data_IF_791045854308
#
_entry.id   IF_791045854308
#
_cell.length_a   1.000
_cell.length_b   1.000
_cell.length_c   1.000
_cell.angle_alpha   90.00
_cell.angle_beta   90.00
_cell.angle_gamma   90.00
#
_symmetry.space_group_name_H-M   'P 1'
#
loop_
_entity.id
_entity.type
_entity.pdbx_description
1 polymer ?
#
# COMPACT_ATOMS: atom_id res chain seq x y z
N UNK A 1 -31.47 28.21 -64.43
CA UNK A 1 -31.14 29.65 -64.06
C UNK A 1 -30.48 29.53 -62.95
N UNK A 2 -29.30 29.90 -62.99
CA UNK A 2 -28.14 30.33 -61.77
C UNK A 2 -28.08 29.09 -61.53
N UNK A 3 -26.74 28.11 -61.44
CA UNK A 3 -25.22 28.88 -61.46
C UNK A 3 -24.72 29.87 -60.51
N UNK A 4 -24.00 29.51 -59.16
CA UNK A 4 -22.54 29.65 -58.86
C UNK A 4 -21.53 29.17 -57.55
N UNK A 5 -20.65 28.42 -57.82
CA UNK A 5 -19.64 28.62 -57.76
C UNK A 5 -19.43 28.38 -56.14
N UNK A 6 -18.54 27.20 -55.89
CA UNK A 6 -17.21 26.98 -55.04
C UNK A 6 -16.44 28.35 -54.70
N UNK A 7 -15.63 28.64 -53.73
CA UNK A 7 -14.30 28.98 -53.45
C UNK A 7 -13.87 27.51 -52.61
N UNK A 8 -12.50 27.24 -53.19
CA UNK A 8 -11.33 26.56 -52.68
C UNK A 8 -10.56 27.34 -51.14
N UNK A 9 -10.35 26.30 -50.46
CA UNK A 9 -8.99 26.39 -49.80
C UNK A 9 -8.56 27.79 -49.21
N UNK A 10 -7.96 27.55 -47.52
CA UNK A 10 -6.82 27.68 -47.00
C UNK A 10 -6.88 26.52 -45.59
N UNK A 11 -5.69 26.27 -45.83
CA UNK A 11 -5.43 24.90 -44.85
C UNK A 11 -4.93 25.45 -43.34
N UNK A 12 -5.43 25.07 -42.12
CA UNK A 12 -4.56 25.17 -41.15
C UNK A 12 -5.05 24.10 -40.10
N UNK A 13 -3.88 22.74 -40.55
CA UNK A 13 -3.80 21.52 -39.77
C UNK A 13 -4.10 22.12 -38.45
N UNK A 14 -4.83 22.65 -37.49
CA UNK A 14 -3.99 22.34 -36.12
C UNK A 14 -4.62 20.96 -35.58
N UNK A 15 -3.20 19.94 -35.80
CA UNK A 15 -2.78 18.81 -35.27
C UNK A 15 -2.60 19.17 -33.45
N UNK A 16 -3.17 19.46 -32.44
CA UNK A 16 -3.38 19.32 -31.30
C UNK A 16 -2.94 18.11 -30.54
N UNK A 17 -1.60 17.42 -30.36
CA UNK A 17 -1.53 16.16 -30.08
C UNK A 17 -1.87 16.87 -28.52
N UNK A 18 -3.41 16.06 -28.14
CA UNK A 18 -3.67 15.70 -26.63
C UNK A 18 -2.55 14.48 -26.58
N UNK A 19 -1.52 14.54 -25.64
CA UNK A 19 -0.58 13.85 -24.87
C UNK A 19 -0.97 14.04 -23.41
N UNK A 20 -2.44 13.99 -23.19
CA UNK A 20 -2.69 13.86 -21.96
C UNK A 20 -2.27 12.85 -21.24
N UNK A 21 -1.60 12.76 -20.23
CA UNK A 21 -0.68 12.01 -19.30
C UNK A 21 -1.75 10.80 -18.68
N UNK A 22 -1.41 9.85 -19.59
CA UNK A 22 -1.37 8.44 -18.49
C UNK A 22 -0.34 8.31 -17.81
N UNK A 23 -0.29 8.38 -17.00
CA UNK A 23 0.47 8.27 -15.52
C UNK A 23 0.01 7.99 -14.55
N UNK A 24 -0.43 6.56 -14.30
CA UNK A 24 -1.20 6.13 -12.92
C UNK A 24 -1.73 4.61 -12.83
N UNK A 25 -2.04 4.24 -14.41
CA UNK A 25 -2.48 2.80 -14.44
C UNK A 25 -1.38 1.67 -14.95
N UNK A 26 -0.33 2.25 -15.70
CA UNK A 26 0.31 1.11 -16.04
C UNK A 26 1.17 0.45 -15.18
N UNK A 27 1.28 0.34 -14.11
CA UNK A 27 2.69 -0.43 -13.25
C UNK A 27 1.36 -1.30 -12.18
N UNK A 28 0.18 -1.16 -11.96
CA UNK A 28 -0.95 -2.28 -11.48
C UNK A 28 -1.01 -3.39 -12.84
N UNK A 29 -1.01 -2.45 -14.03
CA UNK A 29 -1.76 -3.44 -15.36
C UNK A 29 -0.14 -3.92 -15.86
N UNK A 30 0.85 -4.47 -14.88
CA UNK A 30 1.83 -5.21 -15.44
C UNK A 30 1.23 -6.70 -15.74
N UNK A 31 1.97 -6.97 -17.39
CA UNK A 31 1.55 -8.55 -18.20
C UNK A 31 2.11 -9.32 -17.13
N UNK A 32 1.75 -9.49 -16.64
CA UNK A 32 2.62 -10.75 -14.97
C UNK A 32 1.63 -11.49 -14.92
N UNK A 33 1.64 -12.77 -15.16
CA UNK A 33 0.80 -14.02 -15.96
C UNK A 33 1.13 -15.36 -14.54
N UNK A 34 2.64 -15.00 -13.52
CA UNK A 34 2.79 -15.53 -12.64
C UNK A 34 3.32 -14.96 -11.30
N UNK A 35 3.39 -15.92 -10.53
CA UNK A 35 3.96 -15.52 -9.09
C UNK A 35 5.47 -15.41 -9.49
N UNK A 36 6.01 -14.53 -8.85
CA UNK A 36 7.62 -14.11 -8.91
C UNK A 36 8.43 -15.36 -8.53
N UNK A 37 9.44 -15.76 -9.74
CA UNK A 37 10.07 -16.84 -9.48
C UNK A 37 11.71 -16.57 -8.82
N UNK A 38 10.80 -16.75 -7.23
CA UNK A 38 12.05 -16.63 -6.09
C UNK A 38 11.65 -18.24 -5.14
N UNK A 39 12.76 -18.66 -4.63
CA UNK A 39 12.62 -19.85 -3.42
C UNK A 39 12.09 -19.49 -2.15
N UNK A 40 11.08 -20.18 -1.87
CA UNK A 40 10.12 -20.71 -0.75
C UNK A 40 10.67 -21.58 0.07
N UNK A 41 10.70 -21.72 1.46
CA UNK A 41 10.53 -22.88 2.16
C UNK A 41 9.19 -23.82 1.93
N UNK A 42 9.26 -25.41 2.04
CA UNK A 42 7.69 -25.74 2.21
C UNK A 42 7.28 -26.27 3.10
N UNK A 43 5.42 -25.30 3.68
CA UNK A 43 4.61 -25.65 4.46
C UNK A 43 3.52 -26.56 3.98
N UNK A 44 2.97 -26.83 5.34
CA UNK A 44 1.89 -27.77 5.31
C UNK A 44 0.32 -26.23 5.59
N UNK A 45 -0.77 -26.85 5.60
CA UNK A 45 -1.90 -25.95 6.03
C UNK A 45 -1.92 -24.95 7.82
N UNK A 46 -1.42 -26.43 8.69
CA UNK A 46 -1.12 -26.20 10.00
C UNK A 46 -0.25 -25.55 10.76
N UNK A 47 -0.41 -24.61 11.81
CA UNK A 47 0.32 -23.63 11.87
C UNK A 47 1.96 -24.80 12.43
N UNK A 48 1.62 -25.36 12.83
CA UNK A 48 3.41 -26.88 12.98
C UNK A 48 3.85 -26.93 11.92
N UNK A 49 3.40 -26.69 10.42
CA UNK A 49 4.17 -26.59 9.27
C UNK A 49 4.41 -25.36 8.60
N UNK A 50 4.48 -24.59 9.57
CA UNK A 50 4.83 -23.23 8.95
C UNK A 50 6.51 -23.17 9.20
N UNK A 51 7.11 -22.91 8.24
CA UNK A 51 8.68 -22.60 8.33
C UNK A 51 8.96 -21.44 9.63
N UNK A 52 9.81 -21.90 10.54
CA UNK A 52 10.91 -20.96 11.14
C UNK A 52 11.08 -20.07 10.04
N UNK A 53 11.19 -18.59 10.23
CA UNK A 53 11.52 -17.18 9.38
C UNK A 53 12.79 -16.96 9.39
N UNK A 54 13.45 -17.38 10.87
CA UNK A 54 15.72 -16.80 10.68
C UNK A 54 15.77 -18.10 9.46
N UNK A 55 15.12 -19.74 10.30
CA UNK A 55 16.02 -20.42 8.99
C UNK A 55 15.62 -20.52 7.60
N UNK A 56 14.37 -19.76 6.94
CA UNK A 56 13.86 -19.09 5.88
C UNK A 56 14.75 -18.64 5.02
N UNK A 57 15.43 -17.79 5.99
CA UNK A 57 15.96 -16.16 5.66
C UNK A 57 17.45 -16.36 5.38
N UNK A 58 18.03 -17.57 6.47
CA UNK A 58 19.07 -18.10 6.03
C UNK A 58 19.58 -18.90 5.32
N UNK A 59 18.90 -19.88 4.85
CA UNK A 59 18.82 -20.71 3.81
C UNK A 59 18.22 -19.94 2.46
N UNK A 60 16.86 -19.41 2.18
CA UNK A 60 16.76 -18.65 1.18
C UNK A 60 16.82 -16.89 1.23
N UNK A 61 18.04 -16.79 1.21
CA UNK A 61 17.70 -14.73 1.26
C UNK A 61 17.52 -14.06 0.09
N UNK A 62 16.79 -13.09 0.31
CA UNK A 62 16.38 -12.63 -1.33
C UNK A 62 17.61 -11.56 -1.85
N UNK A 63 18.09 -11.81 -2.85
CA UNK A 63 19.30 -10.88 -3.80
C UNK A 63 18.10 -9.72 -3.93
N UNK A 64 19.26 -8.66 -4.58
CA UNK A 64 18.24 -7.60 -5.19
C UNK A 64 17.79 -8.38 -6.70
N UNK A 65 18.77 -9.07 -7.58
CA UNK A 65 17.65 -9.54 -8.06
C UNK A 65 16.11 -10.40 -8.05
N UNK A 66 16.29 -11.34 -6.95
CA UNK A 66 14.85 -11.77 -6.57
C UNK A 66 14.18 -10.48 -5.79
N UNK A 67 14.27 -9.74 -5.46
CA UNK A 67 13.26 -8.50 -5.00
C UNK A 67 12.92 -7.76 -6.27
N UNK A 68 13.64 -7.47 -7.25
CA UNK A 68 13.25 -6.95 -8.55
C UNK A 68 12.19 -8.04 -9.36
N UNK A 69 12.31 -9.17 -9.39
CA UNK A 69 11.17 -10.28 -9.54
C UNK A 69 9.93 -9.88 -9.07
N UNK A 70 9.81 -9.39 -7.91
CA UNK A 70 8.76 -9.04 -7.20
C UNK A 70 7.72 -7.91 -8.14
N UNK A 71 6.82 -8.09 -8.14
CA UNK A 71 5.62 -6.57 -8.49
C UNK A 71 4.46 -6.90 -8.15
N UNK A 72 3.66 -5.32 -7.78
CA UNK A 72 2.33 -5.54 -6.92
C UNK A 72 1.85 -6.19 -7.68
N UNK A 73 1.60 -6.45 -9.05
CA UNK A 73 0.69 -7.38 -9.35
C UNK A 73 0.69 -8.97 -9.32
N UNK A 74 1.72 -9.51 -9.39
CA UNK A 74 2.81 -10.66 -9.39
C UNK A 74 2.69 -11.29 -7.95
N UNK A 75 2.36 -10.60 -6.63
CA UNK A 75 2.20 -10.92 -5.38
C UNK A 75 0.60 -11.40 -5.31
N UNK A 76 -0.37 -11.51 -6.33
CA UNK A 76 -1.70 -12.12 -5.69
C UNK A 76 -1.71 -13.23 -6.52
N UNK A 77 -0.59 -13.91 -7.11
CA UNK A 77 -0.67 -15.19 -7.63
C UNK A 77 -0.18 -16.35 -6.80
N UNK A 78 0.64 -15.81 -5.56
CA UNK A 78 1.25 -16.32 -4.06
C UNK A 78 -0.02 -16.33 -3.38
N UNK A 79 -0.04 -17.74 -2.50
CA UNK A 79 -1.14 -17.66 -1.28
C UNK A 79 -0.17 -16.58 -0.72
N UNK A 80 -1.42 -16.46 0.77
CA UNK A 80 -0.93 -16.05 1.86
C UNK A 80 0.76 -16.41 2.52
N UNK A 81 0.54 -17.91 2.34
CA UNK A 81 1.83 -18.33 3.90
C UNK A 81 3.70 -17.89 2.52
N UNK A 82 3.32 -17.73 1.43
CA UNK A 82 4.63 -17.41 0.20
C UNK A 82 4.71 -15.82 0.81
N UNK A 83 3.61 -15.11 0.68
CA UNK A 83 3.59 -13.65 1.13
C UNK A 83 4.19 -13.17 2.31
N UNK A 84 3.70 -14.54 3.24
CA UNK A 84 4.74 -14.25 4.85
C UNK A 84 5.78 -14.04 4.94
N UNK A 85 6.32 -15.42 3.99
CA UNK A 85 7.62 -15.70 3.78
C UNK A 85 8.45 -14.83 3.33
N UNK A 86 8.06 -14.22 1.75
CA UNK A 86 8.67 -12.78 1.63
C UNK A 86 8.49 -11.48 2.56
N UNK A 87 7.50 -11.27 3.45
CA UNK A 87 7.41 -10.10 4.05
C UNK A 87 8.89 -10.34 5.35
N UNK A 88 8.87 -11.53 6.05
CA UNK A 88 9.79 -12.26 6.77
C UNK A 88 10.93 -12.27 6.73
N UNK A 89 11.42 -12.03 5.42
CA UNK A 89 13.14 -11.86 4.99
C UNK A 89 13.12 -9.92 4.47
N UNK A 90 12.28 -9.34 4.48
CA UNK A 90 12.25 -8.20 3.59
C UNK A 90 13.00 -7.11 5.56
N UNK A 91 13.47 -6.56 5.00
CA UNK A 91 14.05 -5.12 6.00
C UNK A 91 12.70 -3.78 6.30
N UNK A 92 12.45 -3.18 7.21
CA UNK A 92 11.95 -1.95 7.14
C UNK A 92 12.24 -0.78 5.51
N UNK A 93 13.78 -0.90 5.69
CA UNK A 93 14.56 0.25 4.74
C UNK A 93 13.88 1.38 5.47
N UNK A 94 14.35 2.44 4.53
CA UNK A 94 13.92 4.23 4.83
C UNK A 94 12.08 4.15 5.27
N UNK A 95 12.24 5.56 5.86
CA UNK A 95 10.77 5.47 5.98
C UNK A 95 10.37 5.94 5.16
N UNK A 96 9.13 6.06 3.91
CA UNK A 96 8.96 6.89 3.37
C UNK A 96 8.67 7.66 2.62
N UNK A 97 9.02 9.26 1.72
CA UNK A 97 8.78 10.07 1.76
C UNK A 97 7.95 10.60 0.63
N UNK A 98 6.82 11.61 0.79
CA UNK A 98 6.34 11.78 -0.73
C UNK A 98 4.93 10.70 -0.83
N UNK A 99 4.58 11.07 -2.41
CA UNK A 99 3.47 10.46 -2.42
C UNK A 99 3.98 9.48 -2.89
N UNK A 100 3.03 7.99 -2.69
CA UNK A 100 3.38 6.53 -3.42
C UNK A 100 1.56 6.25 -3.49
N UNK A 101 1.30 5.51 -4.40
CA UNK A 101 0.08 4.54 -4.81
C UNK A 101 0.52 3.40 -4.28
N UNK A 102 -1.02 3.56 -3.80
CA UNK A 102 -1.66 1.74 -3.43
C UNK A 102 -2.18 1.00 -4.03
N UNK A 103 -1.81 -0.15 -3.12
CA UNK A 103 -3.47 -1.13 -3.82
C UNK A 103 -3.61 -2.20 -2.70
N UNK A 104 -4.88 -2.63 -2.62
CA UNK A 104 -5.07 -3.61 -1.94
C UNK A 104 -4.68 -5.25 -2.63
N UNK A 105 -4.22 -5.76 -2.01
CA UNK A 105 -4.59 -7.90 -2.69
C UNK A 105 -4.81 -8.62 -1.79
N UNK A 106 -5.13 -9.83 -2.91
CA UNK A 106 -5.73 -11.19 -2.25
C UNK A 106 -4.79 -11.60 -2.26
N UNK A 107 -4.09 -12.80 -1.80
CA UNK A 107 -3.29 -14.02 -2.06
C UNK A 107 -4.13 -14.98 -2.81
N UNK A 108 -3.87 -16.14 -3.62
CA UNK A 108 -4.43 -16.63 -3.96
C UNK A 108 -5.06 -17.42 -3.13
N UNK A 109 -6.44 -18.15 -3.10
CA UNK A 109 -7.08 -19.06 -2.01
C UNK A 109 -7.38 -18.14 -0.41
N UNK A 110 -7.06 -16.74 -0.30
CA UNK A 110 -7.51 -16.19 0.57
C UNK A 110 -9.23 -15.55 -0.41
N UNK A 111 -10.16 -15.62 0.70
CA UNK A 111 -11.78 -14.92 0.42
C UNK A 111 -11.53 -13.57 0.08
N UNK A 112 -11.62 -12.87 -0.70
CA UNK A 112 -11.89 -11.56 -0.63
C UNK A 112 -13.02 -10.94 0.44
N UNK A 113 -13.65 -12.24 1.31
CA UNK A 113 -14.35 -11.64 2.35
C UNK A 113 -13.06 -11.57 3.43
N UNK A 114 -13.14 -10.18 4.16
CA UNK A 114 -12.47 -10.30 5.05
C UNK A 114 -12.79 -10.66 6.16
N UNK A 115 -12.12 -11.49 6.76
CA UNK A 115 -12.20 -12.16 7.80
C UNK A 115 -12.80 -11.78 9.38
N UNK A 116 -14.03 -10.86 8.87
CA UNK A 116 -15.00 -9.97 10.04
C UNK A 116 -15.22 -11.21 10.48
N UNK A 117 -15.81 -12.52 10.57
CA UNK A 117 -16.00 -13.61 10.85
C UNK A 117 -15.55 -14.35 12.06
N UNK A 118 -14.22 -14.27 11.46
CA UNK A 118 -13.11 -14.36 12.51
C UNK A 118 -12.73 -13.40 13.70
N UNK A 119 -13.14 -12.45 13.46
CA UNK A 119 -13.24 -10.90 14.19
C UNK A 119 -13.60 -10.52 15.27
N UNK A 120 -15.33 -11.26 14.93
CA UNK A 120 -16.23 -11.00 15.46
C UNK A 120 -16.10 -11.52 16.95
N UNK A 121 -15.34 -12.35 17.36
CA UNK A 121 -15.52 -13.38 18.13
C UNK A 121 -14.87 -12.90 19.57
N UNK A 122 -14.87 -11.63 19.66
CA UNK A 122 -13.88 -10.75 21.11
C UNK A 122 -14.12 -9.42 20.97
N UNK A 123 -14.40 -8.45 20.00
CA UNK A 123 -14.25 -6.92 20.06
C UNK A 123 -15.34 -6.07 19.87
N UNK A 124 -16.15 -6.65 18.66
CA UNK A 124 -16.75 -5.76 17.72
C UNK A 124 -18.35 -5.65 18.44
N UNK A 125 -18.77 -6.53 19.95
CA UNK A 125 -20.41 -5.83 20.27
C UNK A 125 -20.78 -4.84 20.17
N UNK A 126 -19.98 -3.65 20.23
CA UNK A 126 -20.52 -1.91 19.96
C UNK A 126 -20.71 -1.70 18.67
N UNK A 127 -20.61 -2.14 17.38
CA UNK A 127 -20.75 -1.29 16.24
C UNK A 127 -21.51 -2.48 15.17
N UNK A 128 -22.64 -3.12 15.91
CA UNK A 128 -23.78 -3.75 14.74
C UNK A 128 -24.04 -2.34 13.81
N UNK A 129 -22.89 -2.59 12.69
CA UNK A 129 -22.97 -1.50 11.39
C UNK A 129 -23.69 -2.65 10.89
N UNK A 130 -24.81 -2.15 10.44
CA UNK A 130 -26.05 -2.60 9.15
C UNK A 130 -25.45 -2.83 8.21
N UNK A 131 -24.19 -2.74 7.36
CA UNK A 131 -23.98 -3.14 6.25
C UNK A 131 -24.68 -3.59 5.87
N UNK A 132 -25.89 -3.54 5.56
CA UNK A 132 -27.01 -4.31 4.30
C UNK A 132 -26.73 -3.87 3.00
N UNK A 133 -25.91 -4.60 2.43
CA UNK A 133 -25.52 -4.63 0.97
C UNK A 133 -24.39 -3.91 0.29
N UNK A 134 -23.42 -2.95 0.83
CA UNK A 134 -22.77 -2.01 0.73
C UNK A 134 -21.03 -2.99 0.46
N UNK A 135 -20.72 -3.13 -0.25
CA UNK A 135 -19.16 -3.74 -0.74
C UNK A 135 -18.35 -2.88 0.56
N UNK A 136 -18.02 -3.50 1.58
CA UNK A 136 -16.57 -3.49 1.99
C UNK A 136 -15.17 -2.95 1.15
N UNK A 137 -15.44 -4.05 -0.01
CA UNK A 137 -13.85 -3.69 -0.38
C UNK A 137 -14.00 -2.51 -1.30
N UNK A 138 -15.17 -1.93 -1.62
CA UNK A 138 -14.63 -0.76 -2.26
C UNK A 138 -14.43 0.53 -1.55
N UNK A 139 -14.54 0.32 -0.50
CA UNK A 139 -13.92 1.26 0.90
C UNK A 139 -12.94 1.36 1.04
N UNK A 140 -12.38 0.30 1.18
CA UNK A 140 -10.60 -0.32 1.50
C UNK A 140 -10.07 0.07 0.02
N UNK A 141 -10.68 -0.62 -0.80
CA UNK A 141 -9.83 -0.11 -2.19
C UNK A 141 -9.66 1.65 -2.39
N UNK A 142 -10.60 2.04 -2.05
CA UNK A 142 -10.72 3.73 -2.03
C UNK A 142 -9.36 4.21 -0.80
N UNK A 143 -9.53 3.77 0.55
CA UNK A 143 -8.42 4.15 1.20
C UNK A 143 -7.25 4.14 1.08
N UNK A 144 -7.00 3.00 0.48
CA UNK A 144 -5.66 2.82 0.17
C UNK A 144 -4.55 2.58 -1.14
N UNK A 145 -5.63 3.20 -2.09
CA UNK A 145 -5.20 3.78 -3.61
C UNK A 145 -3.87 5.26 -3.44
N UNK A 146 -3.78 5.56 -2.70
CA UNK A 146 -2.61 6.66 -1.88
C UNK A 146 -2.34 7.22 -0.55
N UNK A 147 -1.36 7.35 -0.55
CA UNK A 147 -0.79 7.66 0.64
C UNK A 147 0.66 9.19 0.41
N UNK A 148 0.10 9.92 1.59
CA UNK A 148 1.80 10.70 1.24
C UNK A 148 2.11 10.54 2.91
N UNK A 149 3.26 10.64 2.65
CA UNK A 149 4.58 10.41 4.19
C UNK A 149 5.43 11.68 4.00
N UNK A 150 4.90 12.32 5.43
CA UNK A 150 5.89 13.23 5.77
C UNK A 150 7.01 12.67 6.38
N UNK A 151 8.00 12.43 6.49
CA UNK A 151 9.28 11.70 6.88
C UNK A 151 9.57 12.47 8.23
N UNK A 152 10.11 13.32 7.74
CA UNK A 152 10.45 14.57 9.29
C UNK A 152 9.54 14.87 10.41
N UNK A 153 8.07 14.99 9.57
CA UNK A 153 6.82 14.94 10.56
C UNK A 153 6.06 13.61 11.44
N UNK A 154 7.11 12.41 10.69
CA UNK A 154 6.18 11.56 11.70
C UNK A 154 5.16 11.54 11.19
N UNK A 155 4.56 11.81 9.95
CA UNK A 155 2.96 11.86 9.85
C UNK A 155 2.86 10.96 8.22
N UNK A 156 1.77 10.50 8.47
CA UNK A 156 0.84 10.26 7.03
C UNK A 156 -0.58 10.53 6.82
N UNK A 157 -0.75 10.35 5.63
CA UNK A 157 -2.18 11.22 5.43
C UNK A 157 -2.40 10.01 4.21
N UNK A 158 -3.51 9.88 3.99
CA UNK A 158 -4.31 8.58 2.78
C UNK A 158 -4.71 10.06 1.88
N UNK A 159 -4.66 9.88 0.60
CA UNK A 159 -4.99 10.65 -0.24
C UNK A 159 -6.43 9.76 -0.94
N UNK A 160 -7.42 10.64 -1.18
CA UNK A 160 -8.60 10.29 -1.36
C UNK A 160 -9.20 11.08 -3.03
N UNK A 161 -8.87 10.49 -4.34
CA UNK A 161 -9.63 10.78 -5.01
C UNK A 161 -11.14 11.00 -5.41
N UNK A 162 -11.57 10.26 -4.65
CA UNK A 162 -13.41 9.98 -4.76
C UNK A 162 -13.81 10.32 -3.34
N UNK A 163 -14.54 11.16 -3.13
CA UNK A 163 -15.48 10.87 -1.80
C UNK A 163 -16.98 10.09 -1.88
N UNK A 164 -16.86 9.97 -2.93
CA UNK A 164 -18.55 9.69 -3.00
C UNK A 164 -19.04 8.24 -2.76
N UNK A 165 -18.18 7.48 -2.28
CA UNK A 165 -18.45 6.20 -1.32
C UNK A 165 -18.37 6.36 -0.14
N UNK A 166 -17.66 7.60 0.24
CA UNK A 166 -17.65 7.67 1.77
C UNK A 166 -18.59 8.61 2.08
N UNK A 167 -19.10 9.56 1.23
CA UNK A 167 -20.32 10.21 1.16
C UNK A 167 -21.78 9.66 1.42
N UNK A 168 -21.96 8.66 0.44
CA UNK A 168 -22.81 7.67 0.31
C UNK A 168 -22.94 6.59 1.72
N UNK A 169 -22.19 6.34 2.72
CA UNK A 169 -22.14 6.07 4.02
C UNK A 169 -22.22 6.30 4.92
N UNK A 170 -22.56 8.05 4.81
CA UNK A 170 -22.34 8.91 5.75
C UNK A 170 -21.01 9.37 6.60
N UNK A 171 -19.92 8.29 6.00
CA UNK A 171 -18.63 8.74 7.15
C UNK A 171 -18.06 9.53 7.02
N UNK A 172 -18.23 10.77 5.89
CA UNK A 172 -18.16 12.34 5.60
C UNK A 172 -19.12 13.03 5.54
N UNK A 173 -19.01 14.31 6.23
CA UNK A 173 -19.51 15.01 6.62
C UNK A 173 -19.34 16.54 6.12
N UNK A 174 -19.43 17.08 4.71
CA UNK A 174 -18.87 18.25 4.40
C UNK A 174 -19.65 19.17 4.84
N UNK A 175 -19.65 20.28 5.41
CA UNK A 175 -20.65 21.81 5.79
C UNK A 175 -20.12 23.29 5.81
N UNK A 176 -20.22 23.70 5.26
CA UNK A 176 -19.33 25.28 5.25
C UNK A 176 -18.43 25.51 6.52
N UNK A 177 -19.19 24.77 7.47
CA UNK A 177 -18.34 25.26 8.65
C UNK A 177 -17.00 24.50 8.74
N UNK A 178 -16.82 23.55 8.47
CA UNK A 178 -15.68 22.88 8.07
C UNK A 178 -15.55 22.29 6.92
N UNK A 179 -14.97 22.87 5.80
CA UNK A 179 -14.90 22.38 4.74
C UNK A 179 -13.69 21.31 4.51
N UNK A 180 -13.45 20.23 3.61
CA UNK A 180 -12.34 19.38 3.28
C UNK A 180 -11.45 20.34 2.97
N UNK A 181 -10.03 19.76 3.43
CA UNK A 181 -9.21 20.38 2.57
C UNK A 181 -8.36 19.59 1.60
N UNK A 182 -8.08 19.98 0.61
CA UNK A 182 -7.50 19.35 -0.88
C UNK A 182 -6.30 19.83 -1.01
N UNK A 183 -5.17 19.20 -1.61
CA UNK A 183 -4.30 19.03 -2.23
C UNK A 183 -3.82 18.81 -3.19
N UNK A 184 -3.55 19.65 -4.34
CA UNK A 184 -2.86 19.54 -5.51
C UNK A 184 -1.58 18.50 -5.84
N UNK A 185 -1.92 17.34 -5.96
CA UNK A 185 -1.03 16.31 -5.74
C UNK A 185 -0.97 15.41 -6.93
N UNK A 186 0.24 15.45 -7.96
CA UNK A 186 0.20 15.19 -9.43
C UNK A 186 -0.58 15.76 -10.37
N UNK A 187 -1.18 17.11 -10.34
CA UNK A 187 -1.63 17.91 -11.17
C UNK A 187 -3.41 17.76 -10.83
N UNK A 188 -3.83 16.96 -9.82
CA UNK A 188 -5.52 16.55 -9.35
C UNK A 188 -5.48 17.21 -7.83
N UNK A 189 -6.83 17.38 -7.94
CA UNK A 189 -6.91 17.66 -6.13
C UNK A 189 -7.49 16.35 -5.53
N UNK A 190 -6.82 16.48 -4.27
CA UNK A 190 -6.67 15.20 -3.48
C UNK A 190 -7.08 15.29 -2.26
N UNK A 191 -8.46 14.69 -1.41
CA UNK A 191 -8.41 15.07 0.09
C UNK A 191 -7.23 14.64 0.93
N UNK A 192 -6.89 14.86 1.31
CA UNK A 192 -6.21 14.21 2.90
C UNK A 192 -6.88 13.84 3.96
N UNK A 193 -7.36 12.73 4.39
CA UNK A 193 -7.78 12.12 5.54
C UNK A 193 -7.11 10.75 6.33
N UNK A 194 -7.47 10.30 7.38
CA UNK A 194 -7.07 10.04 8.02
C UNK A 194 -5.28 9.62 8.34
N UNK A 195 -5.26 10.88 9.33
CA UNK A 195 -3.89 11.23 9.78
C UNK A 195 -3.43 9.89 10.42
N UNK A 196 -2.16 8.90 10.26
CA UNK A 196 -1.44 8.61 10.58
C UNK A 196 -0.01 8.72 11.45
N UNK A 197 0.32 8.32 12.22
CA UNK A 197 1.28 8.59 13.25
C UNK A 197 2.70 7.25 12.78
N UNK A 198 4.03 7.85 12.17
CA UNK A 198 4.99 7.08 11.45
C UNK A 198 5.56 6.85 12.65
N UNK A 199 6.39 5.60 12.68
CA UNK A 199 7.22 5.30 13.72
C UNK A 199 8.26 3.59 13.55
N UNK A 200 9.42 3.35 13.96
CA UNK A 200 9.12 1.80 13.98
C UNK A 200 9.01 1.46 15.04
N UNK A 201 8.81 0.35 14.88
CA UNK A 201 7.75 -0.33 16.03
C UNK A 201 8.09 -1.87 15.66
N UNK A 202 8.11 -2.88 16.43
CA UNK A 202 7.69 -4.69 16.43
C UNK A 202 7.12 -4.89 15.79
N UNK A 203 7.10 -6.27 14.44
CA UNK A 203 5.89 -6.66 13.66
C UNK A 203 5.29 -7.55 14.33
N UNK A 204 4.04 -7.82 14.30
CA UNK A 204 3.06 -8.82 14.26
C UNK A 204 3.52 -10.09 14.02
N UNK A 205 3.90 -10.07 12.66
CA UNK A 205 4.30 -11.41 12.24
C UNK A 205 5.89 -11.67 12.52
N UNK A 206 6.64 -11.20 12.40
CA UNK A 206 7.80 -11.55 12.38
C UNK A 206 8.47 -10.53 13.66
N UNK A 207 9.04 -10.67 14.75
CA UNK A 207 9.26 -9.77 16.15
C UNK A 207 11.08 -9.60 16.37
N UNK A 208 11.43 -10.47 15.42
CA UNK A 208 12.71 -10.56 15.10
C UNK A 208 13.81 -9.19 14.36
N UNK A 209 12.89 -8.48 14.13
CA UNK A 209 12.97 -7.13 13.39
C UNK A 209 11.69 -5.99 13.23
N UNK A 210 11.96 -4.44 13.08
CA UNK A 210 11.18 -3.66 12.81
C UNK A 210 10.86 -3.34 11.64
N UNK A 211 9.08 -3.29 11.79
CA UNK A 211 8.73 -2.48 10.61
C UNK A 211 8.36 -1.41 11.25
N UNK A 212 8.17 -0.42 9.76
CA UNK A 212 7.55 1.12 9.24
C UNK A 212 6.24 0.46 9.71
N UNK A 213 6.02 1.50 10.83
CA UNK A 213 4.35 1.28 11.41
C UNK A 213 3.73 2.50 10.95
N UNK A 214 2.71 2.83 10.24
CA UNK A 214 1.64 3.58 9.88
C UNK A 214 0.37 3.22 11.40
N UNK A 215 0.34 4.41 12.45
CA UNK A 215 -0.51 3.99 13.59
C UNK A 215 -1.72 4.26 13.61
N UNK A 216 -2.50 4.91 13.27
CA UNK A 216 -3.90 5.26 12.92
C UNK A 216 -4.35 5.42 14.66
N UNK A 217 -4.22 4.04 15.52
CA UNK A 217 -4.78 5.02 17.15
C UNK A 217 -4.55 5.75 17.63
N UNK A 218 -3.75 6.79 17.01
CA UNK A 218 -3.51 7.96 17.97
C UNK A 218 -3.56 9.39 16.41
N UNK A 219 -4.54 8.58 15.87
CA UNK A 219 -5.14 9.58 14.83
C UNK A 219 -5.83 11.54 15.05
N UNK A 220 -6.32 11.14 16.49
CA UNK A 220 -6.67 12.07 17.74
C UNK A 220 -5.70 13.59 17.82
N UNK A 221 -4.17 12.90 17.74
CA UNK A 221 -3.18 13.40 18.06
C UNK A 221 -2.81 14.29 17.14
N UNK A 222 -3.16 14.03 15.97
CA UNK A 222 -2.43 14.59 14.87
C UNK A 222 -2.75 15.94 14.19
N UNK A 223 -2.16 16.66 13.65
CA UNK A 223 -2.71 17.74 12.80
C UNK A 223 -3.66 17.44 11.71
N UNK A 224 -4.53 18.36 11.47
CA UNK A 224 -5.87 17.84 10.39
C UNK A 224 -6.58 16.81 10.72
N UNK A 225 -6.54 15.99 11.68
CA UNK A 225 -7.72 15.17 12.35
C UNK A 225 -9.02 15.87 12.22
N UNK A 226 -9.65 15.01 11.76
CA UNK A 226 -11.73 14.94 11.54
C UNK A 226 -11.98 13.91 12.01
N UNK A 227 -13.04 14.47 13.20
CA UNK A 227 -13.76 13.38 14.49
C UNK A 227 -14.61 12.65 13.41
N UNK A 228 -15.24 12.60 11.96
CA UNK A 228 -15.86 12.37 11.15
C UNK A 228 -14.85 12.72 9.53
N UNK A 229 -14.21 11.83 9.15
CA UNK A 229 -14.72 10.00 9.71
C UNK A 229 -13.15 9.56 10.16
N UNK A 230 -12.39 10.47 10.68
CA UNK A 230 -10.94 10.09 10.85
C UNK A 230 -11.11 8.28 12.26
N UNK A 231 -11.81 9.11 13.42
CA UNK A 231 -12.23 8.46 14.75
C UNK A 231 -12.57 6.77 13.83
N UNK A 232 -12.93 6.59 13.48
CA UNK A 232 -13.20 5.08 12.90
C UNK A 232 -11.95 4.38 12.64
N UNK A 233 -10.85 4.74 11.84
CA UNK A 233 -9.54 4.27 11.51
C UNK A 233 -8.86 4.19 13.31
N UNK A 234 -9.23 5.03 14.35
CA UNK A 234 -8.39 5.60 15.71
C UNK A 234 -8.79 4.22 16.65
N UNK A 235 -8.67 4.34 17.66
CA UNK A 235 -8.64 3.64 18.75
C UNK A 235 -9.78 3.24 19.41
N UNK A 236 -10.70 4.60 19.21
CA UNK A 236 -12.15 4.19 19.82
C UNK A 236 -12.86 3.58 18.84
N UNK A 237 -12.02 3.52 17.16
CA UNK A 237 -12.64 2.66 16.26
C UNK A 237 -12.25 1.56 16.14
N UNK A 238 -11.82 1.12 14.55
CA UNK A 238 -11.52 -0.43 14.64
C UNK A 238 -9.78 -0.34 14.82
N UNK A 239 -8.99 0.61 15.42
CA UNK A 239 -7.72 0.45 15.53
C UNK A 239 -6.68 0.08 14.64
N UNK A 240 -6.82 0.58 13.07
CA UNK A 240 -6.41 0.37 12.43
C UNK A 240 -4.52 0.70 12.53
N UNK A 241 -3.23 -0.38 12.13
CA UNK A 241 -1.98 -0.24 12.36
C UNK A 241 -1.88 -1.29 10.79
N UNK A 242 -1.09 -0.44 10.49
CA UNK A 242 -0.56 -0.83 9.22
C UNK A 242 1.23 -1.05 9.30
N UNK A 243 1.88 -2.44 9.05
CA UNK A 243 2.93 -2.41 8.77
C UNK A 243 3.61 -2.82 7.66
N UNK A 244 4.56 -1.74 7.20
CA UNK A 244 5.25 -1.93 6.01
C UNK A 244 6.89 -2.38 5.79
N UNK A 245 7.12 -2.97 5.18
CA UNK A 245 8.62 -3.22 5.05
C UNK A 245 9.08 -3.20 2.92
N UNK A 246 10.20 -2.79 2.77
CA UNK A 246 10.75 -2.31 1.60
C UNK A 246 11.34 -3.32 0.99
N UNK A 247 10.25 -3.68 -0.30
CA UNK A 247 11.09 -4.96 -1.54
C UNK A 247 11.93 -4.22 -2.07
N UNK A 248 12.19 -3.41 -2.75
CA UNK A 248 13.35 -2.66 -3.03
C UNK A 248 12.72 -1.21 -3.22
N UNK A 249 13.84 0.17 -3.25
CA UNK A 249 13.79 1.57 -2.99
C UNK A 249 12.29 1.47 -3.97
N UNK A 250 11.85 2.45 -3.44
CA UNK A 250 10.23 3.17 -4.05
C UNK A 250 8.91 1.92 -4.22
N UNK A 251 9.37 0.59 -3.28
CA UNK A 251 8.18 -0.36 -3.36
C UNK A 251 8.29 -0.75 -2.32
N UNK A 252 7.18 -0.81 -1.50
CA UNK A 252 6.55 -1.09 0.09
C UNK A 252 5.79 -2.43 -0.34
N UNK A 253 5.79 -3.90 0.88
CA UNK A 253 4.67 -4.97 0.96
C UNK A 253 4.30 -4.19 2.65
N UNK A 254 2.71 -4.54 2.52
CA UNK A 254 2.16 -3.82 3.57
C UNK A 254 1.15 -4.64 4.56
N UNK A 255 1.20 -4.46 5.41
CA UNK A 255 0.08 -6.03 6.09
C UNK A 255 -0.87 -4.82 6.90
N UNK A 256 -2.08 -4.98 6.63
CA UNK A 256 -3.12 -4.21 7.91
C UNK A 256 -3.44 -5.11 8.35
N UNK A 257 -3.78 -4.68 10.48
CA UNK A 257 -4.09 -4.95 11.06
C UNK A 257 -5.50 -4.24 11.28
N UNK A 258 -6.82 -4.87 12.49
CA UNK A 258 -7.87 -4.34 12.94
C UNK A 258 -7.27 -5.02 14.68
N UNK A 259 -7.33 -4.09 15.47
CA UNK A 259 -7.42 -4.62 17.02
C UNK A 259 -6.35 -5.78 17.01
N UNK A 260 -4.98 -5.51 16.19
CA UNK A 260 -3.79 -6.47 15.95
C UNK A 260 -4.27 -8.22 15.27
N UNK A 261 -5.82 -8.21 14.62
CA UNK A 261 -6.12 -9.10 13.85
C UNK A 261 -5.55 -9.15 12.51
N UNK A 262 -4.76 -10.03 11.67
CA UNK A 262 -4.64 -9.59 10.44
C UNK A 262 -5.81 -9.22 9.81
N UNK A 263 -5.92 -8.52 8.30
CA UNK A 263 -6.74 -8.37 7.61
C UNK A 263 -6.77 -8.31 5.98
N UNK A 264 -5.68 -7.94 5.83
CA UNK A 264 -5.07 -7.73 4.40
C UNK A 264 -3.68 -7.48 3.89
N UNK A 265 -2.97 -7.92 2.91
CA UNK A 265 -2.29 -7.38 2.71
C UNK A 265 -2.47 -6.25 1.73
N UNK A 266 -1.33 -5.16 1.65
CA UNK A 266 -1.35 -3.86 0.45
C UNK A 266 0.05 -3.47 0.12
N UNK A 267 -0.02 -3.29 -1.08
CA UNK A 267 1.17 -2.94 -1.57
C UNK A 267 1.53 -0.60 -1.70
N UNK A 268 2.76 0.11 -1.79
CA UNK A 268 2.98 1.23 -2.04
C UNK A 268 3.84 1.40 -3.08
N UNK A 269 3.67 2.20 -4.25
CA UNK A 269 4.38 2.50 -4.63
C UNK A 269 5.01 3.72 -5.59
N UNK A 270 5.97 3.80 -5.67
CA UNK A 270 6.67 5.30 -6.21
C UNK A 270 7.43 5.07 -7.41
N UNK A 271 7.03 5.36 -8.69
CA UNK A 271 7.56 4.95 -9.64
C UNK A 271 9.53 6.05 -10.02
N UNK A 272 9.15 7.03 -9.32
CA UNK A 272 10.18 7.89 -9.67
C UNK A 272 11.72 7.62 -8.46
N UNK A 273 10.74 7.19 -7.45
CA UNK A 273 12.12 6.84 -6.33
C UNK A 273 12.79 5.22 -7.30
N UNK A 274 11.55 4.59 -7.40
CA UNK A 274 12.65 3.42 -8.31
C UNK A 274 12.95 2.89 -9.35
N UNK A 275 13.22 3.90 -9.96
CA UNK A 275 13.71 4.34 -11.51
C UNK A 275 14.93 4.88 -11.20
N UNK A 276 15.24 6.05 -10.45
CA UNK A 276 16.22 6.58 -9.84
C UNK A 276 17.30 5.51 -8.84
N UNK A 277 16.55 4.85 -8.05
CA UNK A 277 17.71 4.12 -6.91
C UNK A 277 17.84 2.86 -7.87
N UNK A 278 17.49 2.09 -8.79
CA UNK A 278 17.55 1.08 -9.25
C UNK A 278 19.02 0.73 -9.26
N UNK A 279 19.67 1.50 -10.21
CA UNK A 279 21.00 1.01 -10.76
C UNK A 279 22.13 1.12 -9.53
N UNK A 280 21.73 1.89 -8.55
CA UNK A 280 22.78 1.84 -7.25
C UNK A 280 22.71 0.55 -5.97
N UNK A 281 21.13 0.18 -6.21
CA UNK A 281 20.48 -0.27 -5.43
C UNK A 281 20.91 -2.25 -5.94
N UNK A 282 20.95 -2.21 -7.11
CA UNK A 282 21.20 -3.78 -7.39
C UNK A 282 22.53 -4.36 -7.52
N UNK A 283 23.50 -2.62 -7.28
CA UNK A 283 25.04 -2.91 -7.72
C UNK A 283 25.07 -3.53 -6.01
N UNK A 284 24.52 -2.31 -4.81
CA UNK A 284 25.06 -2.55 -3.49
C UNK A 284 24.08 -3.60 -2.83
N UNK A 285 22.84 -3.37 -3.27
CA UNK A 285 21.73 -4.30 -2.36
C UNK A 285 21.72 -3.47 -0.98
N UNK A 286 21.97 -2.20 -1.11
CA UNK A 286 22.25 -1.66 0.21
C UNK A 286 21.12 -0.41 0.18
N UNK A 287 20.66 0.16 1.58
CA UNK A 287 19.54 1.38 1.70
C UNK A 287 19.67 1.77 2.97
N UNK A 288 19.54 3.09 3.40
CA UNK A 288 19.19 3.45 4.82
C UNK A 288 18.42 2.35 5.30
N UNK A 289 18.51 2.08 6.64
CA UNK A 289 17.42 1.59 7.44
C UNK A 289 17.35 2.54 8.48
N UNK A 290 16.05 2.76 8.23
CA UNK A 290 15.57 3.91 9.49
C UNK A 290 15.23 3.20 10.73
N UNK A 291 14.48 1.78 10.71
CA UNK A 291 14.21 0.75 12.13
C UNK A 291 15.40 -0.25 12.17
N UNK A 292 15.17 -1.07 13.65
CA UNK A 292 16.02 -1.95 13.53
C UNK A 292 16.06 -2.74 12.48
N UNK A 293 16.91 -3.25 11.82
CA UNK A 293 16.53 -4.32 10.97
C UNK A 293 17.09 -5.95 11.35
N UNK A 294 16.94 -5.55 12.84
CA UNK A 294 17.18 -7.15 13.61
C UNK A 294 18.68 -7.48 13.94
N UNK A 295 19.34 -8.70 14.42
CA UNK A 295 20.42 -8.96 14.37
C UNK A 295 20.67 -10.54 13.50
N UNK A 296 20.14 -10.82 12.73
CA UNK A 296 20.23 -11.46 11.75
C UNK A 296 20.67 -10.04 10.31
N UNK A 297 21.53 -9.60 10.26
CA UNK A 297 22.20 -8.94 9.27
C UNK A 297 22.29 -9.76 8.12
N UNK A 298 21.54 -9.24 6.80
CA UNK A 298 20.05 -9.84 5.70
C UNK A 298 22.15 -9.68 5.04
N UNK A 299 22.54 -10.73 5.11
CA UNK A 299 23.87 -10.88 3.65
C UNK A 299 22.85 -10.46 2.43
N UNK A 300 23.19 -9.38 1.75
CA UNK A 300 22.78 -9.22 0.45
C UNK A 300 23.91 -9.77 -0.12
N UNK A 301 22.95 -11.07 -1.03
CA UNK A 301 23.86 -11.86 -1.65
C UNK A 301 24.36 -11.29 -2.73
N UNK A 302 25.55 -10.66 -2.84
CA UNK A 302 25.62 -9.84 -4.46
C UNK A 302 25.80 -11.47 -4.82
N UNK A 303 25.35 -11.85 -5.90
CA UNK A 303 26.05 -13.17 -6.59
C UNK A 303 27.20 -12.25 -6.99
N UNK A 304 28.58 -13.35 -6.77
CA UNK A 304 29.71 -13.21 -7.33
C UNK A 304 29.71 -13.65 -9.26
N UNK A 305 29.70 -12.58 -9.62
CA UNK A 305 29.88 -12.38 -11.37
C UNK A 305 31.33 -12.06 -11.56
#
# INVERSE_FOLDING_TARGET
MRTHRSPRRVAATAAALLVLGLAGCDFFDSKDKAAPEIAFMPYTEGYAGKPDFARLEYQHPLSPDDLYKITPKNLSFLDQEQVDQIYARLSAGPIPDGPFEGDLFFPRGGSGKLRLSEIAGGGLKGLVVNVAGAKLDLVGETLWKGKVFYRGERLLRNRIEDLSALKKLGLVEENDANPLATEKIAGKDQWLLFPAKLYCGQSLLDGRRESIIIDYAFTDELPGYRRMPDLLAGRDGFAIRDEIRMVYPGFYLGRAYMDRSFVVNFVLYNKDIAERAKEEFMKTGKVQEDCWPGTQQRVAAIRSN
#
